data_IF_497066123398
#
_entry.id   IF_497066123398
#
_cell.length_a   1.000
_cell.length_b   1.000
_cell.length_c   1.000
_cell.angle_alpha   90.00
_cell.angle_beta   90.00
_cell.angle_gamma   90.00
#
_symmetry.space_group_name_H-M   'P 1'
#
loop_
_entity.id
_entity.type
_entity.pdbx_description
1 polymer ?
#
# COMPACT_ATOMS: atom_id res chain seq x y z
N UNK A 1 -37.00 6.09 0.17
CA UNK A 1 -35.36 6.50 -0.32
C UNK A 1 -34.63 7.67 0.24
N UNK A 2 -34.14 7.98 1.38
CA UNK A 2 -33.67 9.12 1.21
C UNK A 2 -32.10 9.39 0.96
N UNK A 3 -31.68 7.91 0.80
CA UNK A 3 -29.93 7.80 0.36
C UNK A 3 -29.77 8.29 -0.93
N UNK A 4 -30.33 7.89 -2.09
CA UNK A 4 -30.10 8.69 -3.23
C UNK A 4 -30.34 9.87 -3.29
N UNK A 5 -31.26 11.09 -2.98
CA UNK A 5 -31.14 12.12 -2.72
C UNK A 5 -29.60 12.95 -2.57
N UNK A 6 -29.19 12.11 -1.23
CA UNK A 6 -28.32 12.96 -0.55
C UNK A 6 -27.17 12.61 -1.78
N UNK A 7 -26.49 11.78 -2.18
CA UNK A 7 -25.93 11.12 -3.85
C UNK A 7 -26.35 12.59 -4.95
N UNK A 8 -27.43 12.77 -5.03
CA UNK A 8 -27.76 13.67 -6.24
C UNK A 8 -27.51 15.36 -5.70
N UNK A 9 -27.27 15.68 -4.60
CA UNK A 9 -27.20 16.47 -3.65
C UNK A 9 -25.13 17.34 -3.83
N UNK A 10 -24.51 15.61 -3.96
CA UNK A 10 -23.50 15.98 -3.46
C UNK A 10 -22.33 16.52 -5.22
N UNK A 11 -23.25 16.36 -6.43
CA UNK A 11 -23.17 16.59 -7.71
C UNK A 11 -23.17 18.00 -8.24
N UNK A 12 -23.66 18.91 -7.04
CA UNK A 12 -23.68 20.74 -7.51
C UNK A 12 -22.36 21.20 -6.90
N UNK A 13 -21.21 20.57 -7.69
CA UNK A 13 -20.13 21.12 -7.19
C UNK A 13 -19.94 22.38 -8.51
N UNK A 14 -19.38 23.66 -7.64
CA UNK A 14 -18.94 25.07 -8.11
C UNK A 14 -17.96 24.69 -9.27
N UNK A 15 -18.22 25.49 -10.40
CA UNK A 15 -17.48 25.08 -11.81
C UNK A 15 -16.07 25.50 -12.12
N UNK A 16 -15.40 26.47 -10.81
CA UNK A 16 -14.30 27.12 -11.35
C UNK A 16 -13.27 26.36 -10.88
N UNK A 17 -13.48 25.09 -9.98
CA UNK A 17 -12.44 24.44 -9.34
C UNK A 17 -12.94 22.58 -8.62
N UNK A 18 -14.26 22.71 -9.41
CA UNK A 18 -14.82 21.67 -9.09
C UNK A 18 -14.72 20.32 -9.77
N UNK A 19 -14.65 20.96 -11.19
CA UNK A 19 -14.34 20.09 -12.74
C UNK A 19 -13.78 18.92 -12.23
N UNK A 20 -12.77 18.48 -11.45
CA UNK A 20 -11.63 17.65 -11.06
C UNK A 20 -12.51 16.51 -10.23
N UNK A 21 -12.61 17.35 -9.21
CA UNK A 21 -13.39 16.89 -7.92
C UNK A 21 -15.05 16.39 -8.20
N UNK A 22 -15.40 17.00 -9.23
CA UNK A 22 -16.89 16.27 -9.74
C UNK A 22 -16.80 14.74 -10.46
N UNK A 23 -15.74 15.11 -11.22
CA UNK A 23 -15.53 14.05 -12.15
C UNK A 23 -15.06 12.55 -11.41
N UNK A 24 -13.89 13.18 -10.20
CA UNK A 24 -14.02 12.17 -9.37
C UNK A 24 -15.31 11.12 -8.40
N UNK A 25 -15.94 12.09 -8.02
CA UNK A 25 -16.84 11.35 -7.19
C UNK A 25 -17.65 10.70 -8.38
N UNK A 26 -18.04 11.30 -9.71
CA UNK A 26 -18.62 11.05 -10.87
C UNK A 26 -17.93 9.12 -11.06
N UNK A 27 -16.85 9.26 -11.15
CA UNK A 27 -16.13 7.76 -11.28
C UNK A 27 -16.37 7.20 -9.95
N UNK A 28 -16.46 7.28 -9.07
CA UNK A 28 -16.14 6.91 -7.47
C UNK A 28 -17.79 5.92 -7.38
N UNK A 29 -18.63 7.11 -7.87
CA UNK A 29 -20.17 6.94 -7.69
C UNK A 29 -20.52 4.94 -9.10
N UNK A 30 -19.67 5.25 -9.87
CA UNK A 30 -20.18 4.50 -11.14
C UNK A 30 -19.47 3.18 -11.03
N UNK A 31 -18.10 3.54 -10.30
CA UNK A 31 -17.33 2.19 -8.92
C UNK A 31 -18.16 1.37 -8.81
N UNK A 32 -18.42 1.92 -7.56
CA UNK A 32 -19.61 1.31 -6.52
C UNK A 32 -20.41 1.04 -7.18
N UNK A 33 -21.57 1.56 -8.08
CA UNK A 33 -22.82 0.43 -8.87
C UNK A 33 -22.55 -0.23 -9.61
N UNK A 34 -21.62 -0.54 -10.25
CA UNK A 34 -20.75 -1.30 -11.14
C UNK A 34 -20.38 -2.76 -10.15
N UNK A 35 -20.15 -2.28 -8.69
CA UNK A 35 -19.79 -3.34 -7.58
C UNK A 35 -21.12 -3.88 -7.03
N UNK A 36 -22.48 -3.20 -7.52
CA UNK A 36 -23.24 -3.88 -7.17
C UNK A 36 -23.10 -2.83 -5.53
N UNK A 37 -22.64 -1.75 -4.56
CA UNK A 37 -22.42 -1.45 -3.63
C UNK A 37 -21.84 -2.33 -2.82
N UNK A 38 -21.50 -3.81 -3.45
CA UNK A 38 -20.88 -4.33 -2.27
C UNK A 38 -19.61 -4.24 -1.66
N UNK A 39 -19.30 -4.84 -1.27
CA UNK A 39 -17.60 -5.09 -0.82
C UNK A 39 -17.14 -6.30 -1.44
N UNK A 40 -16.05 -6.10 -2.30
CA UNK A 40 -15.02 -7.30 -2.89
C UNK A 40 -14.98 -8.26 -1.88
N UNK A 41 -15.03 -9.40 -2.36
CA UNK A 41 -15.02 -10.78 -1.31
C UNK A 41 -13.44 -11.19 -2.27
N UNK A 42 -12.74 -11.01 -1.15
CA UNK A 42 -11.07 -11.35 -1.59
C UNK A 42 -10.73 -13.26 -1.31
N UNK A 43 -10.07 -13.65 -1.93
CA UNK A 43 -9.62 -15.28 -1.57
C UNK A 43 -8.21 -15.10 -0.91
N UNK A 44 -7.94 -15.96 -0.03
CA UNK A 44 -6.69 -15.80 0.37
C UNK A 44 -5.84 -15.85 -0.12
N UNK A 45 -5.83 -16.25 -1.83
CA UNK A 45 -4.76 -16.64 -2.41
C UNK A 45 -4.04 -14.96 -3.30
N UNK A 46 -5.53 -13.85 -2.66
CA UNK A 46 -4.96 -12.86 -3.48
C UNK A 46 -3.97 -11.68 -2.68
N UNK A 47 -4.08 -11.99 -0.95
CA UNK A 47 -2.87 -11.67 -0.42
C UNK A 47 -3.01 -12.85 1.03
N UNK A 48 -2.14 -13.70 0.52
CA UNK A 48 -1.55 -14.73 1.41
C UNK A 48 -1.16 -14.11 2.98
N UNK A 49 -0.36 -13.21 2.84
CA UNK A 49 0.12 -11.72 3.75
C UNK A 49 -0.48 -11.20 4.76
N UNK A 50 -1.30 -11.17 3.73
CA UNK A 50 -2.96 -10.29 4.90
C UNK A 50 -3.78 -11.33 5.87
N UNK A 51 -3.82 -12.36 4.88
CA UNK A 51 -4.74 -13.52 5.61
C UNK A 51 -3.83 -14.58 6.68
N UNK A 52 -2.92 -14.41 6.73
CA UNK A 52 -2.35 -15.07 7.60
C UNK A 52 -2.83 -15.18 8.97
N UNK A 53 -2.93 -16.45 9.46
CA UNK A 53 -3.46 -16.78 10.88
C UNK A 53 -2.57 -16.04 12.11
N UNK A 54 -1.15 -16.62 12.00
CA UNK A 54 -0.18 -15.71 12.40
C UNK A 54 0.44 -14.33 12.46
N UNK A 55 -0.04 -13.62 13.31
CA UNK A 55 0.16 -11.58 13.17
C UNK A 55 1.54 -11.32 13.40
N UNK A 56 2.40 -12.28 13.47
CA UNK A 56 3.80 -12.24 13.59
C UNK A 56 4.05 -12.41 12.08
N UNK A 57 3.75 -13.87 11.62
CA UNK A 57 3.85 -13.87 10.17
C UNK A 57 3.55 -12.93 9.32
N UNK A 58 2.16 -12.17 9.36
CA UNK A 58 1.48 -10.82 8.38
C UNK A 58 2.47 -9.89 9.11
N UNK A 59 3.04 -9.10 10.14
CA UNK A 59 4.13 -8.44 9.96
C UNK A 59 5.53 -8.66 9.61
N UNK A 60 6.01 -9.52 9.52
CA UNK A 60 7.22 -10.05 9.20
C UNK A 60 7.30 -10.01 7.38
N UNK A 61 6.11 -10.86 6.90
CA UNK A 61 6.14 -10.68 5.51
C UNK A 61 6.07 -9.40 4.88
N UNK A 62 5.26 -8.65 5.53
CA UNK A 62 5.23 -6.92 5.36
C UNK A 62 6.06 -6.27 5.48
N UNK A 63 6.74 -6.52 6.22
CA UNK A 63 8.45 -5.62 6.53
C UNK A 63 9.34 -6.27 5.31
N UNK A 64 8.94 -7.30 5.36
CA UNK A 64 10.24 -8.04 4.31
C UNK A 64 9.84 -7.49 2.21
N UNK A 65 8.77 -7.14 2.17
CA UNK A 65 7.86 -6.77 0.86
C UNK A 65 8.58 -5.62 0.48
N UNK A 66 8.95 -4.63 0.69
CA UNK A 66 10.18 -3.39 0.15
C UNK A 66 11.37 -3.89 0.34
N UNK A 67 11.57 -4.98 0.87
CA UNK A 67 13.41 -5.24 0.59
C UNK A 67 13.26 -5.53 -0.53
N UNK A 68 11.87 -6.81 -0.96
CA UNK A 68 11.89 -7.19 -1.93
C UNK A 68 12.11 -6.24 -3.88
N UNK A 69 11.17 -5.45 -2.85
CA UNK A 69 10.57 -4.46 -4.32
C UNK A 69 11.70 -3.69 -4.46
N UNK A 70 12.85 -2.92 -3.50
CA UNK A 70 13.92 -2.63 -3.90
C UNK A 70 14.66 -3.38 -4.79
N UNK A 71 14.78 -4.50 -4.46
CA UNK A 71 15.92 -5.55 -5.08
C UNK A 71 14.95 -5.53 -6.57
N UNK A 72 13.96 -6.07 -6.63
CA UNK A 72 13.24 -5.32 -8.35
C UNK A 72 13.98 -4.09 -8.89
N UNK A 73 13.68 -3.10 -8.38
CA UNK A 73 14.63 -1.79 -9.05
C UNK A 73 16.01 -1.90 -9.29
N UNK A 74 16.90 -2.89 -8.13
CA UNK A 74 18.31 -2.65 -8.41
C UNK A 74 18.59 -3.88 -9.39
N UNK A 75 17.99 -4.46 -9.29
CA UNK A 75 17.37 -5.70 -10.36
C UNK A 75 16.50 -6.80 -10.81
N UNK A 76 15.96 -6.27 -11.97
CA UNK A 76 14.80 -6.76 -12.09
C UNK A 76 14.73 -8.65 -12.71
N UNK A 77 14.90 -9.45 -12.26
CA UNK A 77 15.31 -10.90 -12.76
C UNK A 77 13.99 -11.61 -12.56
N UNK A 78 13.08 -11.06 -11.62
CA UNK A 78 11.73 -12.09 -11.27
C UNK A 78 10.73 -11.48 -11.48
N UNK A 79 9.99 -10.28 -12.16
CA UNK A 79 9.19 -9.64 -12.42
C UNK A 79 7.82 -10.17 -11.87
N UNK A 80 7.56 -11.44 -12.60
CA UNK A 80 6.00 -12.33 -12.15
C UNK A 80 6.07 -12.39 -10.95
N UNK A 81 6.71 -11.17 -9.82
CA UNK A 81 6.79 -11.56 -8.32
C UNK A 81 5.14 -10.88 -7.48
N UNK A 82 4.13 -11.26 -7.93
CA UNK A 82 2.76 -11.63 -7.40
C UNK A 82 2.41 -12.55 -6.70
N UNK A 83 1.30 -12.42 -5.66
CA UNK A 83 1.09 -13.54 -4.72
C UNK A 83 0.59 -14.52 -4.94
N UNK A 84 0.26 -14.93 -6.55
CA UNK A 84 -0.24 -15.78 -6.91
C UNK A 84 0.72 -16.87 -7.04
N UNK A 85 0.12 -18.23 -6.82
CA UNK A 85 1.15 -19.81 -7.00
C UNK A 85 2.37 -20.19 -6.17
N UNK A 86 1.84 -18.55 -4.67
CA UNK A 86 2.93 -18.57 -3.72
C UNK A 86 4.17 -17.96 -4.49
N UNK A 87 4.60 -17.32 -5.57
CA UNK A 87 5.93 -16.66 -5.67
C UNK A 87 6.18 -15.72 -4.64
N UNK A 88 5.56 -15.77 -3.49
CA UNK A 88 6.02 -14.53 -2.67
C UNK A 88 5.83 -15.63 -1.00
N UNK A 89 6.80 -15.94 -1.12
CA UNK A 89 7.09 -16.72 0.28
C UNK A 89 6.40 -16.07 1.59
N UNK A 90 5.51 -16.61 2.14
CA UNK A 90 5.65 -15.86 3.55
C UNK A 90 7.10 -16.09 4.61
N UNK A 91 7.11 -15.14 5.48
CA UNK A 91 7.99 -15.11 6.21
C UNK A 91 7.52 -15.64 7.65
N UNK A 92 8.14 -16.69 8.35
CA UNK A 92 6.97 -17.27 9.33
C UNK A 92 7.57 -17.21 10.81
N UNK A 93 8.98 -16.64 11.06
CA UNK A 93 9.58 -16.86 12.00
C UNK A 93 10.51 -16.25 12.22
N UNK A 94 10.88 -15.23 13.30
CA UNK A 94 12.21 -14.18 13.54
C UNK A 94 13.40 -14.64 12.70
N UNK A 95 13.48 -15.86 12.82
CA UNK A 95 14.79 -16.85 12.48
C UNK A 95 14.79 -17.07 11.26
N UNK A 96 14.11 -16.97 10.55
CA UNK A 96 14.67 -16.17 8.90
C UNK A 96 15.39 -15.47 8.43
N UNK A 97 16.54 -16.24 8.04
CA UNK A 97 17.36 -15.41 7.24
C UNK A 97 17.31 -13.95 6.36
N UNK A 98 15.84 -14.02 6.19
CA UNK A 98 15.57 -12.70 4.86
C UNK A 98 15.41 -11.52 5.87
N UNK A 99 15.26 -11.91 7.00
CA UNK A 99 15.07 -10.70 8.41
C UNK A 99 16.02 -9.82 8.49
N UNK A 100 17.47 -10.55 8.26
CA UNK A 100 18.97 -9.68 8.13
C UNK A 100 18.68 -8.75 6.84
N UNK A 101 18.17 -9.10 5.77
CA UNK A 101 18.16 -8.03 4.88
C UNK A 101 16.64 -6.76 5.43
N UNK A 102 16.01 -7.34 5.54
CA UNK A 102 14.81 -6.41 6.14
C UNK A 102 15.19 -5.66 7.25
N UNK A 103 15.87 -5.89 8.21
CA UNK A 103 16.85 -5.14 9.46
C UNK A 103 17.88 -4.13 8.28
N UNK A 104 18.75 -4.40 7.58
CA UNK A 104 19.35 -3.73 6.98
C UNK A 104 19.04 -2.50 6.12
N UNK A 105 17.72 -3.26 5.47
CA UNK A 105 16.96 -1.63 4.70
C UNK A 105 16.15 -1.11 5.71
N UNK A 106 15.50 -1.42 6.65
CA UNK A 106 15.22 -0.50 7.37
C UNK A 106 16.34 0.32 8.70
N UNK A 107 17.25 -0.23 9.08
CA UNK A 107 18.49 0.31 9.50
C UNK A 107 19.36 1.54 8.36
N UNK A 108 18.98 1.84 7.51
CA UNK A 108 19.62 2.15 6.35
C UNK A 108 18.63 3.26 6.54
N UNK A 109 17.44 3.12 5.87
CA UNK A 109 16.49 4.07 5.81
C UNK A 109 16.17 4.87 7.04
N UNK A 110 16.32 4.43 8.19
CA UNK A 110 16.58 5.17 9.55
C UNK A 110 17.73 6.46 9.47
N UNK A 111 18.93 5.75 9.04
CA UNK A 111 20.06 6.45 8.93
C UNK A 111 20.10 7.39 7.89
N UNK A 112 18.95 7.83 6.70
CA UNK A 112 19.06 8.53 5.85
C UNK A 112 18.45 9.70 6.21
N UNK A 113 17.02 9.04 6.88
CA UNK A 113 16.05 10.13 7.70
C UNK A 113 16.94 10.56 8.82
N UNK A 114 17.69 10.02 9.25
CA UNK A 114 18.44 11.35 10.33
C UNK A 114 18.96 12.09 9.95
N UNK A 115 19.97 11.38 8.97
CA UNK A 115 21.15 12.65 8.52
C UNK A 115 20.20 13.80 7.59
N UNK A 116 19.11 13.32 6.96
CA UNK A 116 18.48 14.40 5.97
C UNK A 116 17.72 15.20 7.01
N UNK A 117 17.49 14.94 8.40
CA UNK A 117 16.48 15.82 9.20
C UNK A 117 17.38 16.92 9.58
N UNK A 118 18.53 16.33 10.09
CA UNK A 118 19.86 16.71 10.61
C UNK A 118 20.28 17.80 9.53
N UNK A 119 20.58 17.42 8.60
CA UNK A 119 20.66 18.96 7.72
C UNK A 119 19.81 20.03 7.41
N UNK A 120 18.29 19.58 7.10
CA UNK A 120 17.32 20.46 7.51
C UNK A 120 17.74 21.41 8.64
N UNK A 121 17.40 20.75 9.72
CA UNK A 121 17.74 21.53 11.22
C UNK A 121 19.02 22.61 10.97
N UNK A 122 20.10 22.19 10.47
CA UNK A 122 21.01 23.10 10.61
C UNK A 122 21.20 24.45 9.41
N UNK A 123 20.36 24.04 8.60
CA UNK A 123 19.54 24.99 7.08
C UNK A 123 19.06 26.24 7.51
N UNK A 124 18.01 25.66 8.71
CA UNK A 124 17.32 26.35 9.67
C UNK A 124 17.29 27.15 10.53
N UNK A 125 18.28 26.46 11.01
CA UNK A 125 19.41 27.50 11.95
C UNK A 125 20.16 28.93 11.47
N UNK A 126 20.56 28.84 10.37
CA UNK A 126 20.93 29.78 9.39
C UNK A 126 20.43 30.78 8.95
#
# INVERSE_FOLDING_TARGET
MPALVGYLNLFRLDESKGGKKAMGTLILILRMWVMDFQQPKFKIEDNPAAEATSRLTRILTFLHLPVVNLWLLLCPVNLSYDWTLGSVPLVTDIGDPRNVWTGLFYSGLLALIWRSARSLISQVRL
#
